data_IF_767812540771
#
_entry.id   IF_767812540771
#
_cell.length_a   1.000
_cell.length_b   1.000
_cell.length_c   1.000
_cell.angle_alpha   90.00
_cell.angle_beta   90.00
_cell.angle_gamma   90.00
#
_symmetry.space_group_name_H-M   'P 1'
#
loop_
_entity.id
_entity.type
_entity.pdbx_description
1 polymer ?
#
# COMPACT_ATOMS: atom_id res chain seq x y z
N UNK A 1 -6.55 -3.16 13.23
CA UNK A 1 -5.90 -1.84 13.73
C UNK A 1 -7.14 -1.30 14.57
N UNK A 2 -8.37 -1.35 13.96
CA UNK A 2 -9.78 -0.42 14.34
C UNK A 2 -10.12 -0.77 15.61
N UNK A 3 -9.62 -2.13 16.22
CA UNK A 3 -9.86 -2.52 17.58
C UNK A 3 -8.80 -2.49 18.54
N UNK A 4 -7.49 -1.73 17.97
CA UNK A 4 -6.34 -1.67 18.61
C UNK A 4 -6.52 -0.36 19.74
N UNK A 5 -6.40 -0.62 21.10
CA UNK A 5 -6.77 0.54 22.15
C UNK A 5 -5.15 0.37 23.21
N UNK A 6 -5.21 1.84 23.49
CA UNK A 6 -3.88 1.85 24.18
C UNK A 6 -4.46 2.61 25.62
N UNK A 7 -4.42 2.17 27.24
CA UNK A 7 -4.93 2.18 28.17
C UNK A 7 -3.90 3.67 28.38
N UNK A 8 -4.75 4.53 28.77
CA UNK A 8 -4.02 5.93 29.08
C UNK A 8 -4.38 6.59 27.67
N UNK A 9 -4.29 6.80 27.10
CA UNK A 9 -4.00 7.72 25.73
C UNK A 9 -5.70 7.77 24.66
N UNK A 10 -5.38 8.76 24.79
CA UNK A 10 -6.50 9.29 23.29
C UNK A 10 -5.69 9.33 22.19
N UNK A 11 -6.88 8.32 21.39
CA UNK A 11 -5.99 7.97 19.86
C UNK A 11 -6.03 9.22 18.95
N UNK A 12 -6.61 10.37 19.53
CA UNK A 12 -6.54 11.49 18.46
C UNK A 12 -5.16 12.47 19.00
N UNK A 13 -4.45 11.97 20.04
CA UNK A 13 -3.24 12.73 20.56
C UNK A 13 -2.11 11.55 19.44
N UNK A 14 -2.25 10.88 19.26
CA UNK A 14 -1.50 9.74 18.35
C UNK A 14 -1.76 9.50 17.22
N UNK A 15 -0.60 8.45 15.96
CA UNK A 15 -0.62 8.62 15.07
C UNK A 15 -1.51 7.06 14.57
N UNK A 16 -2.10 6.72 15.61
CA UNK A 16 -3.56 5.67 15.62
C UNK A 16 -4.32 5.43 15.08
N UNK A 17 -5.11 7.68 15.12
CA UNK A 17 -6.32 7.85 14.19
C UNK A 17 -5.93 7.97 12.55
N UNK A 18 -5.01 8.03 12.57
CA UNK A 18 -4.64 8.36 11.10
C UNK A 18 -4.36 6.64 10.18
N UNK A 19 -3.60 5.64 11.51
CA UNK A 19 -3.13 4.48 10.96
C UNK A 19 -4.26 3.67 10.18
N UNK A 20 -5.42 3.66 10.53
CA UNK A 20 -6.36 2.47 9.37
C UNK A 20 -6.57 3.15 8.45
N UNK A 21 -6.86 4.31 8.12
CA UNK A 21 -7.21 4.82 6.99
C UNK A 21 -6.04 4.51 5.86
N UNK A 22 -4.50 4.66 6.41
CA UNK A 22 -2.94 5.10 5.65
C UNK A 22 -3.09 2.87 5.40
N UNK A 23 -3.21 2.02 6.46
CA UNK A 23 -3.06 1.00 5.74
C UNK A 23 -4.21 0.29 4.80
N UNK A 24 -5.35 0.87 5.09
CA UNK A 24 -6.18 0.97 3.60
C UNK A 24 -5.84 0.98 2.74
N UNK A 25 -5.49 2.21 2.34
CA UNK A 25 -4.62 3.45 1.82
C UNK A 25 -3.39 2.25 0.49
N UNK A 26 -2.70 1.60 1.50
CA UNK A 26 -1.52 1.22 0.95
C UNK A 26 -1.66 0.00 0.46
N UNK A 27 -2.56 -0.95 1.20
CA UNK A 27 -3.26 -2.13 0.84
C UNK A 27 -3.75 -2.09 -0.33
N UNK A 28 -5.08 -0.77 -0.53
CA UNK A 28 -5.91 -0.53 -1.88
C UNK A 28 -4.91 0.06 -2.95
N UNK A 29 -4.07 0.59 -2.90
CA UNK A 29 -3.20 1.28 -3.67
C UNK A 29 -2.08 0.90 -4.27
N UNK A 30 -1.48 0.02 -3.22
CA UNK A 30 0.19 -0.30 -3.25
C UNK A 30 1.31 0.78 -3.58
N UNK A 31 0.73 2.07 -2.88
CA UNK A 31 1.57 2.77 -2.30
C UNK A 31 3.22 2.67 -1.83
N UNK A 32 4.02 3.26 -1.96
CA UNK A 32 4.91 3.33 -0.93
C UNK A 32 4.64 4.26 -0.14
N UNK A 33 5.11 3.63 1.57
CA UNK A 33 4.96 4.53 2.36
C UNK A 33 5.31 5.45 2.19
N UNK A 34 6.64 6.50 2.27
CA UNK A 34 6.92 7.40 1.49
C UNK A 34 6.35 8.70 0.77
N UNK A 35 5.23 7.79 -0.45
CA UNK A 35 4.66 8.47 -0.84
C UNK A 35 3.40 9.00 -0.63
N UNK A 36 2.62 7.56 0.49
CA UNK A 36 1.60 7.69 0.96
C UNK A 36 1.61 9.05 1.92
N UNK A 37 3.11 8.79 2.35
CA UNK A 37 3.43 9.98 3.72
C UNK A 37 3.08 11.31 3.43
N UNK A 38 3.53 11.12 1.93
CA UNK A 38 3.71 12.70 1.54
C UNK A 38 1.94 13.62 0.64
N UNK A 39 0.96 12.55 0.72
CA UNK A 39 0.25 13.18 -0.16
C UNK A 39 -0.01 14.15 0.80
N UNK A 40 -0.74 15.45 0.50
CA UNK A 40 -1.98 16.32 0.55
C UNK A 40 -2.91 16.49 0.64
N UNK A 41 -3.60 17.55 1.17
CA UNK A 41 -5.41 17.50 0.73
C UNK A 41 -5.56 17.86 -0.57
N UNK A 42 -4.90 18.87 -1.21
CA UNK A 42 -5.03 18.65 -2.45
C UNK A 42 -4.91 18.33 -3.72
N UNK A 43 -4.27 16.77 -3.07
CA UNK A 43 -3.66 16.01 -4.15
C UNK A 43 -4.88 14.89 -4.60
N UNK A 44 -5.80 14.95 -3.16
CA UNK A 44 -7.08 14.24 -3.06
C UNK A 44 -8.33 14.48 -4.09
N UNK A 45 -8.31 13.96 -5.15
CA UNK A 45 -9.56 14.10 -5.83
C UNK A 45 -10.70 13.53 -5.68
N UNK A 46 -11.96 13.52 -4.40
CA UNK A 46 -12.55 12.59 -5.08
C UNK A 46 -13.92 12.61 -5.81
N UNK A 47 -14.18 13.86 -6.50
CA UNK A 47 -14.75 13.96 -7.85
C UNK A 47 -14.45 13.13 -8.78
N UNK A 48 -13.14 12.39 -8.60
CA UNK A 48 -12.52 12.00 -9.96
C UNK A 48 -12.08 10.75 -9.65
N UNK A 49 -11.78 10.46 -8.37
CA UNK A 49 -11.98 9.02 -7.52
C UNK A 49 -10.26 8.77 -7.40
N UNK A 50 -9.38 9.66 -7.67
CA UNK A 50 -8.17 9.47 -7.92
C UNK A 50 -7.26 10.23 -6.90
N UNK A 51 -6.20 10.31 -6.65
CA UNK A 51 -5.10 10.35 -5.59
C UNK A 51 -4.04 10.71 -7.06
N UNK A 52 -3.37 12.77 -6.80
CA UNK A 52 -1.66 12.61 -7.45
C UNK A 52 -1.26 11.96 -6.54
N UNK A 53 -0.08 11.63 -7.05
CA UNK A 53 0.90 11.08 -6.41
C UNK A 53 2.31 11.73 -6.85
N UNK A 54 3.43 12.44 -6.59
CA UNK A 54 4.87 12.87 -6.75
C UNK A 54 5.67 11.69 -6.85
N UNK A 55 6.19 11.09 -7.78
CA UNK A 55 7.48 10.23 -8.08
C UNK A 55 8.51 10.54 -7.38
N UNK A 56 9.52 10.46 -5.84
CA UNK A 56 10.23 10.76 -4.96
C UNK A 56 11.34 10.88 -5.82
N UNK A 57 11.47 10.33 -6.79
CA UNK A 57 12.77 10.21 -7.82
C UNK A 57 12.92 11.08 -8.91
N UNK A 58 12.08 10.86 -9.47
CA UNK A 58 11.71 11.63 -10.68
C UNK A 58 10.65 13.08 -10.84
N UNK A 59 10.22 13.58 -9.82
CA UNK A 59 8.56 14.62 -10.15
C UNK A 59 7.60 13.82 -11.05
N UNK A 60 7.61 12.67 -11.47
CA UNK A 60 6.74 12.48 -12.47
C UNK A 60 5.88 12.10 -11.49
N UNK A 61 4.42 13.18 -11.98
CA UNK A 61 3.29 12.95 -11.34
C UNK A 61 2.17 11.56 -12.09
N UNK A 62 1.82 10.70 -10.89
CA UNK A 62 0.54 10.01 -11.77
C UNK A 62 -0.15 10.01 -11.03
N UNK A 63 -1.35 9.71 -11.72
CA UNK A 63 -2.92 9.49 -11.35
C UNK A 63 -2.92 7.82 -10.13
N UNK A 64 -3.56 8.00 -8.96
CA UNK A 64 -3.43 6.22 -7.99
C UNK A 64 -4.91 6.25 -8.01
N UNK A 65 -6.10 5.47 -8.69
CA UNK A 65 -7.29 5.31 -8.71
C UNK A 65 -7.92 4.61 -7.38
N UNK A 66 -8.46 4.85 -6.65
CA UNK A 66 -9.30 5.22 -5.60
C UNK A 66 -11.09 4.10 -5.41
N UNK A 67 -11.41 3.16 -5.02
CA UNK A 67 -12.09 2.92 -4.88
C UNK A 67 -13.81 3.25 -3.93
N UNK A 68 -14.47 3.15 -4.15
CA UNK A 68 -15.71 4.01 -2.90
C UNK A 68 -15.52 3.53 -1.91
N UNK A 69 -14.92 2.07 -1.67
CA UNK A 69 -14.99 1.56 -0.37
C UNK A 69 -13.35 2.23 0.83
N UNK A 70 -12.54 2.37 -0.34
CA UNK A 70 -11.08 3.81 -0.12
C UNK A 70 -11.97 4.78 0.14
N UNK A 71 -12.68 5.30 -0.51
CA UNK A 71 -12.86 7.06 -0.49
C UNK A 71 -13.97 7.13 1.15
N UNK A 72 -14.80 6.24 1.29
CA UNK A 72 -15.67 5.69 2.44
C UNK A 72 -14.54 6.33 3.56
N UNK A 73 -13.64 5.31 3.90
CA UNK A 73 -12.30 5.31 5.17
C UNK A 73 -12.05 6.73 4.76
N UNK A 74 -11.49 7.22 4.06
CA UNK A 74 -10.29 8.53 3.96
C UNK A 74 -11.79 9.42 4.23
N UNK A 75 -12.89 9.71 3.79
CA UNK A 75 -13.51 11.02 4.20
C UNK A 75 -14.06 10.77 5.22
N UNK A 76 -14.01 9.28 6.33
CA UNK A 76 -14.77 9.27 7.80
C UNK A 76 -13.19 9.76 8.25
N UNK A 77 -11.71 9.00 7.95
CA UNK A 77 -10.80 9.75 8.26
C UNK A 77 -10.50 10.85 8.29
N UNK A 78 -10.37 11.69 7.32
CA UNK A 78 -10.73 13.44 7.18
C UNK A 78 -11.68 14.29 8.16
N UNK A 79 -12.92 13.80 7.81
CA UNK A 79 -13.87 14.49 9.06
C UNK A 79 -13.65 14.46 10.53
N UNK A 80 -12.72 12.98 10.50
CA UNK A 80 -12.56 12.96 12.43
C UNK A 80 -11.28 13.99 12.94
N UNK A 81 -10.13 13.64 11.77
CA UNK A 81 -8.65 14.66 11.31
C UNK A 81 -9.25 16.22 11.90
N UNK A 82 -9.86 16.68 10.93
CA UNK A 82 -10.43 17.55 10.94
C UNK A 82 -11.34 18.92 11.96
N UNK A 83 -11.60 17.80 12.68
CA UNK A 83 -11.53 18.36 14.06
C UNK A 83 -11.21 18.10 14.94
N UNK A 84 -10.12 17.82 14.81
CA UNK A 84 -8.87 18.74 15.91
C UNK A 84 -8.48 19.77 15.75
N UNK A 85 -8.09 20.46 16.74
CA UNK A 85 -8.04 22.05 17.06
C UNK A 85 -6.54 22.15 16.40
N UNK A 86 -6.12 22.01 15.11
CA UNK A 86 -4.75 22.05 14.88
C UNK A 86 -4.92 23.46 13.73
N UNK A 87 -4.39 24.38 13.72
CA UNK A 87 -4.27 24.98 12.87
C UNK A 87 -3.56 24.50 11.45
N UNK A 88 -4.53 24.92 10.43
CA UNK A 88 -3.58 24.33 9.13
C UNK A 88 -4.23 23.24 8.78
N UNK A 89 -4.53 22.71 9.82
CA UNK A 89 -4.45 21.10 8.86
C UNK A 89 -5.77 20.66 7.88
N UNK A 90 -6.67 21.79 7.54
CA UNK A 90 -7.94 21.55 6.24
C UNK A 90 -7.05 22.49 5.31
N UNK A 91 -5.98 23.16 5.24
CA UNK A 91 -5.56 24.08 4.39
C UNK A 91 -4.75 22.54 3.02
N UNK A 92 -5.12 23.19 1.73
CA UNK A 92 -4.48 22.50 0.51
C UNK A 92 -2.98 22.22 0.45
N UNK A 93 -2.55 22.78 1.14
CA UNK A 93 -0.89 22.05 1.38
C UNK A 93 -0.56 21.57 2.27
N UNK A 94 -1.41 21.20 3.56
CA UNK A 94 -1.39 20.08 4.74
C UNK A 94 -1.25 18.87 4.16
N UNK A 95 -0.39 18.35 5.19
CA UNK A 95 -0.83 16.52 4.75
C UNK A 95 -1.68 16.35 4.86
N UNK A 96 -2.20 14.82 4.50
CA UNK A 96 -2.84 14.02 4.47
C UNK A 96 -2.66 13.20 5.77
N UNK A 97 -1.79 12.64 6.30
CA UNK A 97 -1.44 11.63 7.27
C UNK A 97 -0.72 12.62 8.30
N UNK A 98 -1.56 12.95 8.96
CA UNK A 98 -1.16 13.65 10.33
C UNK A 98 -0.81 12.98 11.72
N UNK A 99 0.13 13.33 12.29
CA UNK A 99 0.17 13.06 13.88
C UNK A 99 -0.75 14.02 14.88
N UNK A 100 -0.99 13.56 16.22
CA UNK A 100 -2.03 14.25 16.63
C UNK A 100 -1.36 16.21 17.05
N UNK A 101 -0.10 16.18 16.16
CA UNK A 101 0.40 17.84 16.35
C UNK A 101 0.21 18.03 15.24
N UNK A 102 -0.37 17.94 14.38
CA UNK A 102 -0.14 18.00 12.92
C UNK A 102 0.84 17.93 11.95
N UNK A 103 2.29 17.06 12.72
CA UNK A 103 2.93 17.32 11.62
C UNK A 103 2.93 15.45 11.14
N UNK A 104 3.65 15.77 9.76
CA UNK A 104 3.72 14.59 8.75
C UNK A 104 4.23 13.40 9.62
N UNK A 105 3.27 12.33 9.40
CA UNK A 105 3.51 10.94 9.96
C UNK A 105 5.26 10.51 9.39
N UNK A 106 5.99 10.06 10.66
CA UNK A 106 7.49 9.30 9.96
C UNK A 106 7.28 8.07 9.40
N UNK A 107 7.87 7.18 8.27
CA UNK A 107 7.96 6.23 8.13
C UNK A 107 8.14 4.90 9.48
N UNK A 108 9.03 5.48 9.96
CA UNK A 108 9.69 4.71 11.05
C UNK A 108 8.43 4.59 11.97
N UNK A 109 7.88 5.28 12.31
CA UNK A 109 6.77 5.59 13.50
C UNK A 109 5.52 4.70 13.03
N UNK A 110 5.28 4.35 11.69
CA UNK A 110 4.29 3.57 10.98
C UNK A 110 5.08 2.35 11.15
N UNK A 111 5.92 1.81 10.67
CA UNK A 111 6.44 0.74 11.18
C UNK A 111 6.38 -0.03 12.13
N UNK A 112 6.92 1.13 13.50
CA UNK A 112 6.78 0.39 14.72
C UNK A 112 5.37 0.14 14.99
N UNK A 113 4.30 1.15 14.88
CA UNK A 113 2.82 0.86 14.97
C UNK A 113 2.03 -0.36 14.49
N UNK A 114 3.00 -0.81 13.15
CA UNK A 114 2.22 -1.72 12.38
C UNK A 114 2.79 -3.01 13.33
N UNK A 115 4.37 -3.26 13.39
CA UNK A 115 4.36 -4.12 14.36
C UNK A 115 3.45 -4.71 15.38
N UNK A 116 2.93 -3.44 16.13
CA UNK A 116 2.37 -3.94 17.61
C UNK A 116 0.77 -4.11 17.40
N UNK A 117 0.51 -3.85 15.81
CA UNK A 117 -0.98 -4.12 15.00
C UNK A 117 -1.08 -5.97 14.83
N UNK A 118 0.16 -6.05 14.19
CA UNK A 118 0.43 -7.35 13.64
C UNK A 118 0.22 -8.17 14.96
N UNK A 119 1.07 -7.92 16.15
CA UNK A 119 1.55 -8.83 16.85
C UNK A 119 0.29 -8.75 17.80
N UNK A 120 -0.25 -8.02 18.03
CA UNK A 120 -1.52 -7.90 18.43
C UNK A 120 -2.94 -8.72 17.91
N UNK A 121 -2.49 -9.09 16.32
CA UNK A 121 -3.87 -9.38 15.77
C UNK A 121 -2.97 -11.02 15.66
N UNK A 122 -2.06 -11.63 16.61
CA UNK A 122 -1.70 -12.58 16.73
C UNK A 122 -1.00 -13.04 15.26
N UNK A 123 -0.37 -12.25 14.71
CA UNK A 123 0.60 -12.55 13.62
C UNK A 123 2.31 -12.56 13.77
N UNK A 124 2.75 -13.72 13.87
CA UNK A 124 4.00 -14.08 14.59
C UNK A 124 4.99 -12.31 13.33
N UNK A 125 5.76 -11.98 14.85
CA UNK A 125 6.78 -11.02 14.31
C UNK A 125 8.16 -11.71 15.02
N UNK A 126 9.46 -12.05 14.54
CA UNK A 126 10.21 -12.91 15.30
C UNK A 126 11.33 -11.76 15.24
N UNK A 127 11.15 -10.59 14.88
CA UNK A 127 12.59 -9.87 14.67
C UNK A 127 13.67 -10.20 13.91
N UNK A 128 14.73 -8.92 13.02
CA UNK A 128 15.24 -9.31 12.89
C UNK A 128 15.11 -9.34 11.19
N UNK A 129 13.89 -8.87 10.50
CA UNK A 129 13.27 -8.26 9.26
C UNK A 129 12.64 -9.31 8.81
N UNK A 130 12.48 -10.63 9.72
CA UNK A 130 11.41 -11.95 9.97
C UNK A 130 10.39 -11.77 10.06
N UNK A 131 9.12 -11.80 9.54
CA UNK A 131 7.23 -11.15 9.52
C UNK A 131 7.32 -9.90 8.77
N UNK A 132 5.95 -9.88 8.35
CA UNK A 132 5.39 -9.02 7.97
C UNK A 132 5.85 -7.67 7.43
N UNK A 133 6.29 -6.33 7.10
CA UNK A 133 6.51 -5.47 7.20
C UNK A 133 5.36 -4.74 6.32
N UNK A 134 5.32 -3.44 6.78
CA UNK A 134 4.70 -2.09 5.83
C UNK A 134 4.64 -2.30 4.35
N UNK A 135 5.94 -2.60 3.81
CA UNK A 135 6.25 -2.78 2.51
C UNK A 135 5.39 -4.00 1.86
N UNK A 136 5.22 -5.12 2.33
CA UNK A 136 4.24 -6.02 2.42
C UNK A 136 3.11 -6.18 2.22
N UNK A 137 2.36 -4.82 2.28
CA UNK A 137 1.10 -4.32 1.84
C UNK A 137 1.05 -4.32 0.36
N UNK A 138 2.11 -3.68 -0.11
CA UNK A 138 2.18 -3.69 -1.48
C UNK A 138 2.55 -4.50 -2.36
N UNK A 139 3.21 -5.14 -1.58
CA UNK A 139 3.11 -7.10 -2.84
C UNK A 139 1.97 -7.77 -2.64
N UNK A 140 1.08 -7.47 -2.06
CA UNK A 140 -0.27 -7.72 -1.72
C UNK A 140 -0.88 -6.70 -1.99
N UNK A 141 -0.87 -5.93 -2.48
CA UNK A 141 -1.88 -4.83 -3.41
C UNK A 141 -1.61 -5.34 -4.67
N UNK A 142 -0.34 -5.59 -4.89
CA UNK A 142 -0.27 -6.01 -6.66
C UNK A 142 -0.45 -7.34 -6.91
N UNK A 143 -0.34 -8.26 -6.11
CA UNK A 143 -0.44 -9.97 -6.58
C UNK A 143 -2.04 -9.76 -6.44
N UNK A 144 -2.92 -9.27 -5.49
CA UNK A 144 -4.23 -9.26 -5.92
C UNK A 144 -4.93 -8.33 -6.81
N UNK A 145 -4.44 -6.90 -7.44
CA UNK A 145 -4.51 -6.54 -8.70
C UNK A 145 -4.26 -7.35 -9.60
N UNK A 146 -3.42 -7.55 -10.12
CA UNK A 146 -2.90 -8.71 -10.96
C UNK A 146 -4.06 -10.22 -10.82
N UNK A 147 -4.15 -10.78 -10.05
CA UNK A 147 -5.03 -11.58 -9.82
C UNK A 147 -6.59 -11.25 -10.35
N UNK A 148 -7.24 -10.36 -9.71
CA UNK A 148 -8.36 -9.53 -9.85
C UNK A 148 -8.59 -9.07 -11.54
N UNK A 149 -7.65 -8.44 -12.04
CA UNK A 149 -7.75 -8.14 -13.56
C UNK A 149 -8.02 -9.55 -14.40
N UNK A 150 -6.75 -10.72 -13.78
CA UNK A 150 -6.77 -11.72 -14.72
C UNK A 150 -8.37 -12.30 -14.83
N UNK A 151 -8.74 -12.63 -13.32
CA UNK A 151 -10.48 -13.00 -12.83
C UNK A 151 -11.40 -12.39 -13.90
N UNK A 152 -11.01 -11.13 -14.28
CA UNK A 152 -11.78 -10.50 -14.98
C UNK A 152 -11.80 -10.52 -16.83
N UNK A 153 -10.98 -11.84 -17.19
CA UNK A 153 -10.62 -11.81 -18.38
C UNK A 153 -9.40 -11.27 -19.08
N UNK A 154 -8.62 -9.88 -18.42
CA UNK A 154 -7.49 -9.56 -18.87
C UNK A 154 -6.76 -10.54 -18.82
N UNK A 155 -5.70 -10.32 -19.87
CA UNK A 155 -4.20 -10.79 -20.63
C UNK A 155 -3.73 -10.70 -19.57
N UNK A 156 -2.81 -11.95 -19.00
CA UNK A 156 -1.68 -11.67 -18.46
C UNK A 156 -0.67 -10.62 -18.52
N UNK A 157 -0.34 -10.60 -19.52
CA UNK A 157 0.88 -9.97 -20.83
C UNK A 157 0.34 -8.73 -20.50
N UNK A 158 -0.67 -8.01 -20.90
CA UNK A 158 -1.65 -6.97 -20.49
C UNK A 158 -2.18 -6.48 -19.50
N UNK A 159 -1.63 -7.30 -18.89
CA UNK A 159 -1.87 -6.51 -17.00
C UNK A 159 -0.79 -6.17 -16.41
N UNK A 160 0.54 -6.49 -16.65
CA UNK A 160 1.81 -6.23 -16.34
C UNK A 160 2.09 -4.67 -16.45
N UNK A 161 2.07 -4.36 -17.81
CA UNK A 161 2.58 -3.04 -18.03
C UNK A 161 1.58 -1.86 -17.50
N UNK A 162 0.17 -2.51 -16.87
CA UNK A 162 -0.71 -1.77 -16.38
C UNK A 162 -0.74 -1.10 -15.15
N UNK A 163 -0.07 -2.56 -14.52
CA UNK A 163 0.32 -3.16 -13.09
C UNK A 163 1.32 -2.15 -12.65
N UNK A 164 2.74 -1.86 -13.78
CA UNK A 164 3.86 -1.10 -13.81
C UNK A 164 3.68 0.00 -13.43
N UNK A 165 2.58 0.79 -14.25
CA UNK A 165 2.64 2.19 -14.69
C UNK A 165 1.71 2.54 -13.20
N UNK A 166 0.67 1.70 -12.55
CA UNK A 166 -0.15 1.83 -11.22
C UNK A 166 1.15 1.58 -10.32
N UNK A 167 1.90 0.67 -10.35
CA UNK A 167 3.16 1.15 -9.04
C UNK A 167 3.88 1.83 -9.28
N UNK A 168 4.05 2.50 -10.17
CA UNK A 168 5.18 3.69 -10.81
C UNK A 168 6.62 2.82 -10.71
N UNK A 169 6.37 1.62 -11.20
CA UNK A 169 7.66 1.08 -11.71
C UNK A 169 8.37 1.27 -13.04
N UNK A 170 9.86 1.78 -12.85
CA UNK A 170 10.54 2.32 -13.63
C UNK A 170 11.09 1.36 -14.67
N UNK A 171 11.38 0.11 -14.39
CA UNK A 171 11.64 -1.01 -14.65
C UNK A 171 10.51 -1.90 -14.89
N UNK A 172 10.41 -2.40 -16.13
CA UNK A 172 9.07 -3.75 -16.14
C UNK A 172 9.77 -5.01 -15.25
N UNK A 173 11.01 -5.30 -15.65
CA UNK A 173 11.55 -6.60 -14.83
C UNK A 173 10.80 -6.19 -12.92
N UNK A 174 10.60 -5.18 -12.24
CA UNK A 174 10.39 -5.01 -11.33
C UNK A 174 8.80 -5.69 -11.35
N UNK A 175 8.23 -5.40 -11.92
CA UNK A 175 6.65 -6.26 -12.20
C UNK A 175 6.74 -8.08 -12.20
N UNK A 176 7.35 -8.45 -12.99
CA UNK A 176 7.82 -9.46 -13.43
C UNK A 176 8.03 -10.50 -11.97
N UNK A 177 8.52 -9.86 -10.60
CA UNK A 177 8.48 -10.38 -9.86
C UNK A 177 7.53 -10.74 -9.45
N UNK A 178 6.37 -9.88 -9.44
CA UNK A 178 5.05 -10.34 -9.02
C UNK A 178 4.15 -11.30 -10.06
N UNK A 179 4.57 -11.37 -11.09
CA UNK A 179 4.12 -12.61 -11.85
C UNK A 179 4.41 -14.02 -11.06
N UNK A 180 5.92 -13.56 -10.34
CA UNK A 180 6.32 -15.22 -10.62
C UNK A 180 5.35 -15.42 -8.74
N UNK A 181 5.12 -14.13 -8.14
CA UNK A 181 4.68 -14.13 -6.36
C UNK A 181 3.20 -14.83 -7.31
N UNK A 182 2.52 -14.37 -7.87
CA UNK A 182 1.14 -14.52 -8.37
C UNK A 182 1.05 -16.10 -8.64
N UNK A 183 2.09 -16.55 -9.61
CA UNK A 183 2.12 -18.29 -9.44
C UNK A 183 1.99 -18.63 -8.38
N UNK A 184 3.57 -18.51 -7.54
CA UNK A 184 3.58 -19.19 -6.70
C UNK A 184 2.24 -19.11 -5.59
N UNK A 185 1.23 -18.34 -5.29
CA UNK A 185 0.59 -18.11 -4.43
C UNK A 185 -1.11 -18.38 -5.23
N UNK A 186 -1.10 -18.56 -6.86
CA UNK A 186 -2.32 -18.69 -7.33
C UNK A 186 -1.94 -19.58 -8.69
N UNK A 187 -1.30 -20.76 -8.64
CA UNK A 187 -1.36 -21.66 -9.18
C UNK A 187 -2.37 -22.18 -10.60
N UNK A 188 -2.93 -21.99 -9.92
CA UNK A 188 -4.48 -22.12 -11.20
C UNK A 188 -4.96 -20.88 -11.79
N UNK A 189 -4.18 -19.69 -11.90
CA UNK A 189 -4.85 -18.81 -12.93
C UNK A 189 -3.52 -18.96 -13.97
N UNK A 190 -2.18 -19.55 -13.87
CA UNK A 190 -1.60 -19.90 -14.26
C UNK A 190 -1.87 -20.81 -15.46
N UNK A 191 -2.08 -21.89 -14.94
CA UNK A 191 -2.37 -23.37 -15.93
C UNK A 191 -3.22 -22.79 -17.04
N UNK A 192 -4.00 -21.64 -16.81
CA UNK A 192 -4.97 -21.59 -17.76
C UNK A 192 -3.99 -20.77 -18.79
N UNK A 193 -3.00 -20.32 -19.20
CA UNK A 193 -1.85 -19.34 -19.76
C UNK A 193 -0.43 -20.21 -19.76
N UNK A 194 -0.42 -21.42 -20.20
CA UNK A 194 0.99 -22.29 -20.45
C UNK A 194 1.47 -21.68 -20.92
N UNK A 195 1.36 -20.46 -22.01
CA UNK A 195 2.87 -20.04 -22.67
C UNK A 195 3.39 -18.94 -21.72
N UNK A 196 2.70 -18.61 -21.05
CA UNK A 196 3.73 -17.43 -19.79
C UNK A 196 5.06 -17.77 -19.27
N UNK A 197 5.30 -19.25 -19.00
CA UNK A 197 5.81 -19.93 -18.69
C UNK A 197 7.18 -20.00 -19.19
N UNK A 198 7.01 -20.72 -20.75
CA UNK A 198 7.88 -20.83 -21.20
C UNK A 198 9.06 -19.49 -21.52
N UNK A 199 8.74 -18.09 -21.37
CA UNK A 199 9.66 -17.24 -21.50
C UNK A 199 10.57 -16.52 -20.10
N UNK A 200 10.21 -17.38 -19.39
CA UNK A 200 10.48 -16.47 -18.07
C UNK A 200 11.60 -17.42 -18.05
N UNK A 201 12.91 -17.20 -17.88
CA UNK A 201 14.08 -17.69 -17.65
C UNK A 201 14.35 -18.53 -15.77
N UNK A 202 13.84 -19.46 -15.77
CA UNK A 202 13.93 -19.98 -14.40
C UNK A 202 15.27 -20.46 -13.87
N UNK A 203 16.13 -20.08 -13.99
CA UNK A 203 17.34 -20.26 -13.71
C UNK A 203 17.99 -19.25 -12.62
N UNK A 204 17.29 -17.98 -12.70
CA UNK A 204 17.05 -17.06 -11.24
C UNK A 204 16.10 -17.24 -10.07
N UNK A 205 15.67 -18.68 -9.80
CA UNK A 205 14.78 -19.40 -8.25
C UNK A 205 15.77 -19.41 -7.38
N UNK A 206 17.31 -19.80 -8.08
CA UNK A 206 18.21 -20.22 -6.69
C UNK A 206 18.34 -19.06 -5.46
N UNK A 207 17.80 -17.68 -5.87
CA UNK A 207 18.62 -16.62 -4.53
C UNK A 207 17.10 -16.79 -3.41
N UNK A 208 15.73 -17.58 -3.68
CA UNK A 208 14.91 -17.73 -2.87
C UNK A 208 14.53 -18.54 -1.64
N UNK A 209 15.52 -19.55 -2.19
CA UNK A 209 15.51 -20.51 -1.16
C UNK A 209 15.99 -20.18 0.00
N UNK A 210 16.87 -19.19 0.42
CA UNK A 210 17.28 -18.53 1.81
C UNK A 210 16.04 -18.26 2.42
N UNK A 211 14.54 -18.15 2.65
CA UNK A 211 13.77 -17.48 3.25
C UNK A 211 12.52 -18.35 3.44
N UNK A 212 13.43 -19.78 3.37
CA UNK A 212 12.67 -21.35 3.83
C UNK A 212 12.99 -21.99 4.75
N UNK A 213 14.17 -21.75 5.05
CA UNK A 213 14.91 -22.36 6.15
C UNK A 213 15.16 -21.59 7.51
#
# INVERSE_FOLDING_TARGET
CDKLRIAGQYHSHTVLMALPSLIRLLYCTGLRINEALKIRNQDVHFDRHVIVVDSLKNHIQRFVPINTSLEIVLRQYISYRDRLSIPGITAPDSYLFVSGTGKRIDSSTVSRWFHKIIINAGIPYVGNHDGPRVHDLRHTACVHTMVNMVRNGMDIYCTLPILATLMGHKNPMNTEYYLRLTQSMYPELISEFPNVISGIDMRRTETFNIIQE
#
